data_IF_720962213073
#
_entry.id   IF_720962213073
#
_cell.length_a   1.000
_cell.length_b   1.000
_cell.length_c   1.000
_cell.angle_alpha   90.00
_cell.angle_beta   90.00
_cell.angle_gamma   90.00
#
_symmetry.space_group_name_H-M   'P 1'
#
loop_
_entity.id
_entity.type
_entity.pdbx_description
1 polymer ?
#
# COMPACT_ATOMS: atom_id res chain seq x y z
N UNK A 1 5.51 10.62 -10.46
CA UNK A 1 4.84 10.99 -8.96
C UNK A 1 3.74 9.94 -8.65
N UNK A 2 3.70 10.44 -6.77
CA UNK A 2 2.50 9.36 -6.16
C UNK A 2 1.52 9.84 -6.77
N UNK A 3 0.56 8.94 -6.54
CA UNK A 3 -0.91 8.31 -6.93
C UNK A 3 -1.70 8.06 -5.84
N UNK A 4 -2.48 8.43 -4.96
CA UNK A 4 -3.69 7.74 -4.26
C UNK A 4 -4.37 6.88 -4.95
N UNK A 5 -4.85 6.08 -4.65
CA UNK A 5 -5.63 4.68 -5.21
C UNK A 5 -6.38 4.41 -4.16
N UNK A 6 -6.72 3.99 -2.91
CA UNK A 6 -7.62 4.16 -2.02
C UNK A 6 -6.75 3.19 -1.43
N UNK A 7 -7.64 2.80 -0.43
CA UNK A 7 -7.33 2.18 1.06
C UNK A 7 -8.21 0.67 1.06
N UNK A 8 -6.75 -0.16 1.10
CA UNK A 8 -7.19 -2.17 1.50
C UNK A 8 -7.09 -2.52 2.77
N UNK A 9 -8.03 -2.82 3.27
CA UNK A 9 -7.36 -3.74 4.56
C UNK A 9 -7.41 -2.79 5.68
N UNK A 10 -7.17 -1.17 5.34
CA UNK A 10 -6.64 -0.47 6.58
C UNK A 10 -5.17 -0.02 5.98
N UNK A 11 -4.51 -0.56 5.22
CA UNK A 11 -3.57 0.61 4.57
C UNK A 11 -4.01 1.26 3.31
N UNK A 12 -3.54 2.54 3.21
CA UNK A 12 -3.46 3.36 2.03
C UNK A 12 -2.56 2.99 0.79
N UNK A 13 -2.96 2.39 -0.14
CA UNK A 13 -2.64 2.30 -1.50
C UNK A 13 -2.35 2.83 -2.33
N UNK A 14 -1.31 3.69 -2.67
CA UNK A 14 -0.26 4.39 -4.05
C UNK A 14 0.34 3.94 -4.82
N UNK A 15 -0.16 4.29 -6.16
CA UNK A 15 0.50 3.98 -7.42
C UNK A 15 1.70 4.97 -7.50
N UNK A 16 3.28 4.58 -7.70
CA UNK A 16 4.72 5.55 -8.11
C UNK A 16 4.81 5.02 -8.98
N UNK A 17 4.61 6.21 -10.09
CA UNK A 17 5.62 6.13 -11.25
C UNK A 17 6.79 5.86 -11.17
N UNK A 18 7.40 5.04 -12.03
CA UNK A 18 8.63 4.82 -11.91
C UNK A 18 8.89 5.32 -13.18
N UNK A 19 9.84 6.05 -13.95
CA UNK A 19 10.87 6.48 -14.97
C UNK A 19 12.21 6.12 -15.19
N UNK A 20 12.20 5.03 -16.19
CA UNK A 20 13.73 4.81 -16.42
C UNK A 20 14.19 6.34 -17.61
N UNK A 21 14.83 6.74 -17.40
CA UNK A 21 15.95 7.89 -18.49
C UNK A 21 16.47 6.68 -18.98
N UNK A 22 16.70 5.85 -19.35
CA UNK A 22 17.54 5.19 -19.90
C UNK A 22 16.83 4.78 -21.28
N UNK A 23 15.57 3.95 -20.78
CA UNK A 23 15.20 3.37 -22.26
C UNK A 23 14.32 4.17 -22.76
N UNK A 24 13.38 5.27 -21.94
CA UNK A 24 12.18 6.65 -22.65
C UNK A 24 11.02 5.59 -22.88
N UNK A 25 10.82 4.35 -22.15
CA UNK A 25 9.70 3.67 -21.86
C UNK A 25 9.35 3.61 -20.28
N UNK A 26 8.28 3.42 -20.26
CA UNK A 26 7.31 3.22 -18.45
C UNK A 26 7.68 1.78 -18.58
N UNK A 27 8.70 1.45 -17.63
CA UNK A 27 9.08 0.21 -17.48
C UNK A 27 8.10 -0.95 -16.42
N UNK A 28 7.58 -0.22 -15.39
CA UNK A 28 6.73 -1.28 -15.16
C UNK A 28 5.92 -0.19 -13.78
N UNK A 29 5.07 -0.90 -13.61
CA UNK A 29 3.82 -0.10 -12.25
C UNK A 29 4.30 -0.52 -10.64
N UNK A 30 4.59 0.26 -10.41
CA UNK A 30 4.15 -0.03 -8.84
C UNK A 30 3.77 0.76 -7.91
N UNK A 31 2.95 -0.23 -6.61
CA UNK A 31 2.22 0.13 -5.57
C UNK A 31 2.83 0.03 -4.28
N UNK A 32 2.69 0.78 -4.04
CA UNK A 32 3.05 1.03 -1.99
C UNK A 32 2.02 1.01 -1.56
N UNK A 33 1.82 0.07 -0.29
CA UNK A 33 0.66 0.21 0.75
C UNK A 33 1.28 0.47 2.40
N UNK A 34 0.65 1.16 3.02
CA UNK A 34 1.05 1.94 3.79
C UNK A 34 0.32 1.88 4.94
N UNK A 35 0.54 0.99 6.36
CA UNK A 35 -0.04 0.79 7.46
C UNK A 35 0.36 0.77 8.89
N UNK A 36 -0.81 0.69 9.61
CA UNK A 36 -0.17 0.40 11.32
C UNK A 36 -0.28 -0.85 11.86
N UNK A 37 0.16 -1.76 12.36
CA UNK A 37 -0.04 -2.83 13.13
C UNK A 37 -0.91 -2.85 14.41
N UNK A 38 -2.15 -3.15 14.27
CA UNK A 38 -3.15 -2.90 15.64
C UNK A 38 -2.79 -3.30 16.82
N UNK A 39 -2.08 -4.59 16.76
CA UNK A 39 -1.70 -5.17 17.89
C UNK A 39 -0.10 -4.43 18.66
N UNK A 40 0.68 -3.74 17.56
CA UNK A 40 2.31 -3.42 18.14
C UNK A 40 2.16 -1.66 18.10
N UNK A 41 1.45 -1.06 19.08
CA UNK A 41 1.58 0.71 19.00
C UNK A 41 3.00 1.21 18.41
N UNK A 42 2.98 1.70 17.32
CA UNK A 42 3.50 2.61 16.66
C UNK A 42 4.80 1.51 15.32
N UNK A 43 3.87 0.40 15.28
CA UNK A 43 4.61 -0.57 14.23
C UNK A 43 4.22 -0.15 13.36
N UNK A 44 4.68 0.41 12.00
CA UNK A 44 4.37 0.90 10.61
C UNK A 44 4.77 -0.57 9.90
N UNK A 45 3.79 -0.73 9.03
CA UNK A 45 3.85 -1.98 7.93
C UNK A 45 3.74 -1.41 6.26
N UNK A 46 4.74 -1.39 5.18
CA UNK A 46 5.04 -1.09 4.43
C UNK A 46 4.93 -2.21 3.61
N UNK A 47 4.29 -2.11 2.14
CA UNK A 47 4.23 -3.65 0.96
C UNK A 47 4.52 -2.23 -0.07
N UNK A 48 4.98 -3.39 -1.06
CA UNK A 48 5.90 -2.50 -2.39
C UNK A 48 5.23 -3.98 -3.24
N UNK A 49 4.64 -3.52 -4.51
CA UNK A 49 4.49 -4.76 -5.65
C UNK A 49 4.96 -4.25 -7.04
N UNK A 50 5.32 -4.63 -7.63
CA UNK A 50 5.48 -4.07 -9.27
C UNK A 50 5.04 -5.10 -10.20
N UNK A 51 4.16 -4.43 -11.13
CA UNK A 51 4.24 -5.63 -12.58
C UNK A 51 3.65 -4.72 -13.74
N UNK A 52 3.50 -5.22 -14.52
CA UNK A 52 3.41 -4.62 -16.04
C UNK A 52 2.05 -3.78 -16.35
N UNK A 53 1.29 -3.83 -15.02
CA UNK A 53 -0.41 -3.70 -14.93
C UNK A 53 -0.35 -2.44 -14.07
N UNK A 54 -1.62 -1.72 -13.53
CA UNK A 54 -1.75 -1.33 -12.52
C UNK A 54 -2.60 -2.69 -11.26
N UNK A 55 -3.17 -3.35 -12.79
CA UNK A 55 -4.66 -4.09 -12.01
C UNK A 55 -3.50 -4.97 -11.60
N UNK A 56 -2.36 -6.02 -11.84
CA UNK A 56 -1.21 -7.01 -11.83
C UNK A 56 -0.72 -6.29 -10.20
N UNK A 57 0.02 -5.08 -10.60
CA UNK A 57 0.32 -4.55 -9.39
C UNK A 57 -0.86 -4.71 -8.04
N UNK A 58 -1.78 -4.42 -8.32
CA UNK A 58 -3.05 -4.15 -7.10
C UNK A 58 -3.41 -5.70 -6.38
N UNK A 59 -3.39 -6.63 -7.41
CA UNK A 59 -4.00 -7.72 -7.36
C UNK A 59 -2.58 -8.60 -6.50
N UNK A 60 -1.45 -8.44 -6.75
CA UNK A 60 -0.32 -8.37 -5.94
C UNK A 60 0.00 -7.70 -4.20
N UNK A 61 -0.44 -6.92 -4.62
CA UNK A 61 -0.56 -5.98 -2.98
C UNK A 61 -1.30 -6.26 -2.22
N UNK A 62 -2.96 -6.78 -2.58
CA UNK A 62 -3.68 -7.01 -2.01
C UNK A 62 -3.35 -8.25 -1.93
N UNK A 63 -2.85 -9.24 -2.77
CA UNK A 63 -2.61 -10.58 -1.74
C UNK A 63 -1.17 -10.58 -1.04
N UNK A 64 -0.66 -9.73 -0.48
CA UNK A 64 0.61 -9.14 0.16
C UNK A 64 -0.05 -9.13 1.65
N UNK A 65 -0.54 -8.01 1.37
CA UNK A 65 -1.75 -7.91 2.14
C UNK A 65 -2.59 -9.13 3.17
N UNK A 66 -3.11 -9.34 2.65
CA UNK A 66 -3.80 -10.35 3.04
C UNK A 66 -2.89 -11.42 3.44
N UNK A 67 -1.93 -12.14 3.26
CA UNK A 67 -1.09 -12.75 3.79
C UNK A 67 -0.13 -12.69 5.15
N UNK A 68 0.34 -11.12 5.05
CA UNK A 68 0.76 -10.50 6.35
C UNK A 68 -0.54 -10.81 7.41
N UNK A 69 -1.93 -10.01 7.37
CA UNK A 69 -3.05 -10.18 7.68
C UNK A 69 -3.23 -11.81 8.61
N UNK A 70 -2.83 -12.52 7.63
CA UNK A 70 -3.13 -14.03 8.47
C UNK A 70 -2.27 -14.47 9.25
N UNK A 71 -1.30 -14.18 8.81
CA UNK A 71 0.26 -14.68 9.31
C UNK A 71 -0.02 -14.10 11.04
N UNK A 72 -0.24 -12.89 10.80
CA UNK A 72 -0.35 -12.22 12.08
C UNK A 72 -1.56 -12.47 13.23
N UNK A 73 -2.81 -12.98 12.39
CA UNK A 73 -3.91 -13.36 13.13
C UNK A 73 -4.84 -11.89 13.16
N UNK A 74 -4.65 -11.28 12.26
CA UNK A 74 -5.39 -9.65 11.61
C UNK A 74 -5.78 -9.66 10.67
N UNK A 75 -7.52 -8.81 10.97
CA UNK A 75 -8.19 -8.73 9.91
C UNK A 75 -8.31 -7.74 9.31
N UNK A 76 -7.36 -6.38 10.03
CA UNK A 76 -6.94 -5.26 9.24
C UNK A 76 -5.97 -4.64 9.77
N UNK A 77 -5.12 -3.61 9.07
CA UNK A 77 -4.30 -2.60 9.69
C UNK A 77 -4.98 -1.31 9.60
N UNK A 78 -3.99 -0.70 11.25
CA UNK A 78 -5.11 0.70 11.05
C UNK A 78 -4.14 1.41 10.42
N UNK A 79 -5.27 2.39 9.94
CA UNK A 79 -4.56 3.86 9.09
C UNK A 79 -3.78 4.41 8.88
N UNK A 80 -2.49 4.88 8.36
CA UNK A 80 -1.69 5.70 8.65
C UNK A 80 -2.30 7.30 8.30
N UNK A 81 -3.81 7.62 8.05
CA UNK A 81 -4.69 9.16 7.58
C UNK A 81 -4.91 8.78 9.66
N UNK A 82 -4.23 10.22 9.55
CA UNK A 82 -4.46 10.83 11.34
C UNK A 82 -5.45 11.65 10.65
N UNK A 83 -6.47 11.04 11.91
CA UNK A 83 -7.51 11.38 12.52
C UNK A 83 -7.39 13.46 12.70
N UNK A 84 -7.18 14.02 11.76
CA UNK A 84 -7.21 15.07 11.60
C UNK A 84 -8.80 15.47 12.74
N UNK A 85 -8.36 15.75 14.16
CA UNK A 85 -9.84 15.72 15.30
C UNK A 85 -10.25 17.25 14.27
N UNK A 86 -11.83 17.18 14.23
CA UNK A 86 -12.83 18.38 14.88
C UNK A 86 -13.44 17.78 15.80
N UNK A 87 -13.21 18.48 17.32
CA UNK A 87 -13.82 18.48 18.23
C UNK A 87 -14.84 19.77 17.65
N UNK A 88 -16.02 19.63 18.00
CA UNK A 88 -17.09 20.37 18.09
C UNK A 88 -18.30 19.65 19.20
#
# INVERSE_FOLDING_TARGET
>A
MTKFLGTYRGAAVYEVEQFDPSEGEKVDVKLIANGFHPGQQNMKVDFAEEATSVKDAQEKIETAIDRYLEEYGLNQLESDSEDNGSNS
#
